data_IF_535152453658
#
_entry.id   IF_535152453658
#
_cell.length_a   1.000
_cell.length_b   1.000
_cell.length_c   1.000
_cell.angle_alpha   90.00
_cell.angle_beta   90.00
_cell.angle_gamma   90.00
#
_symmetry.space_group_name_H-M   'P 1'
#
loop_
_entity.id
_entity.type
_entity.pdbx_description
1 polymer ?
#
# COMPACT_ATOMS: atom_id res chain seq x y z
N UNK A 1 -31.50 19.80 -15.57
CA UNK A 1 -30.38 19.21 -16.10
C UNK A 1 -29.24 19.71 -14.68
N UNK A 2 -29.23 20.98 -14.14
CA UNK A 2 -28.40 21.45 -12.95
C UNK A 2 -28.26 21.23 -11.97
N UNK A 3 -29.53 20.74 -11.28
CA UNK A 3 -30.26 19.62 -10.21
C UNK A 3 -29.93 18.13 -10.54
N UNK A 4 -29.47 17.49 -11.54
CA UNK A 4 -29.62 16.24 -11.59
C UNK A 4 -27.64 16.19 -11.15
N UNK A 5 -26.54 17.19 -11.88
CA UNK A 5 -25.70 17.27 -11.74
C UNK A 5 -25.01 17.38 -10.84
N UNK A 6 -25.99 17.94 -9.69
CA UNK A 6 -25.66 18.64 -8.29
C UNK A 6 -26.22 17.04 -7.44
N UNK A 7 -26.97 16.66 -7.99
CA UNK A 7 -27.33 15.16 -7.17
C UNK A 7 -25.94 13.84 -7.64
N UNK A 8 -26.28 13.95 -8.43
CA UNK A 8 -24.65 12.84 -9.06
C UNK A 8 -23.01 13.53 -8.37
N UNK A 9 -22.62 14.31 -7.99
CA UNK A 9 -22.12 14.81 -7.57
C UNK A 9 -21.96 14.86 -5.76
N UNK A 10 -23.11 15.02 -5.37
CA UNK A 10 -23.61 14.85 -3.95
C UNK A 10 -23.31 13.25 -3.60
N UNK A 11 -23.86 12.46 -4.47
CA UNK A 11 -23.59 11.21 -4.27
C UNK A 11 -22.26 10.68 -4.39
N UNK A 12 -21.64 10.89 -5.40
CA UNK A 12 -19.91 10.88 -5.30
C UNK A 12 -19.43 10.89 -4.23
N UNK A 13 -19.58 12.14 -3.75
CA UNK A 13 -18.71 12.57 -2.21
C UNK A 13 -19.43 11.69 -1.33
N UNK A 14 -20.38 11.72 -1.09
CA UNK A 14 -21.27 10.74 0.27
C UNK A 14 -20.58 9.08 0.26
N UNK A 15 -20.18 8.51 -0.95
CA UNK A 15 -19.69 6.88 -1.60
C UNK A 15 -18.52 6.93 -1.26
N UNK A 16 -17.99 8.33 -1.85
CA UNK A 16 -16.23 8.67 -1.62
C UNK A 16 -16.01 8.77 -0.25
N UNK A 17 -16.54 9.08 0.65
CA UNK A 17 -16.48 9.57 1.84
C UNK A 17 -16.80 7.79 2.87
N UNK A 18 -17.99 7.39 2.17
CA UNK A 18 -17.68 5.85 3.18
C UNK A 18 -17.32 5.08 2.58
N UNK A 19 -16.01 5.21 1.49
CA UNK A 19 -14.81 4.18 1.34
C UNK A 19 -13.94 5.14 1.64
N UNK A 20 -13.85 5.97 2.20
CA UNK A 20 -12.27 6.91 3.27
C UNK A 20 -12.55 6.80 4.60
N UNK A 21 -13.71 6.27 5.14
CA UNK A 21 -13.94 5.70 6.08
C UNK A 21 -13.49 4.43 6.83
N UNK A 22 -13.97 4.03 5.73
CA UNK A 22 -13.83 2.29 5.50
C UNK A 22 -12.36 1.87 5.26
N UNK A 23 -11.46 2.66 4.44
CA UNK A 23 -10.19 2.76 4.66
C UNK A 23 -9.55 3.00 6.09
N UNK A 24 -9.30 4.42 6.55
CA UNK A 24 -9.43 4.36 7.91
C UNK A 24 -9.41 3.28 8.81
N UNK A 25 -11.00 3.14 8.49
CA UNK A 25 -11.36 1.35 9.91
C UNK A 25 -10.21 0.41 9.65
N UNK A 26 -10.32 -0.09 8.38
CA UNK A 26 -9.74 -1.02 8.17
C UNK A 26 -7.98 -0.96 8.19
N UNK A 27 -7.39 0.23 7.92
CA UNK A 27 -6.07 0.66 8.03
C UNK A 27 -5.29 0.98 9.47
N UNK A 28 -6.41 1.39 10.20
CA UNK A 28 -5.97 2.00 12.00
C UNK A 28 -4.61 1.25 12.62
N UNK A 29 -4.47 -0.21 12.76
CA UNK A 29 -3.47 -1.01 13.14
C UNK A 29 -2.05 -0.65 12.39
N UNK A 30 -2.06 -1.12 10.72
CA UNK A 30 -0.96 -0.90 9.94
C UNK A 30 -0.57 0.80 9.70
N UNK A 31 -1.17 1.91 10.23
CA UNK A 31 -0.86 3.28 9.86
C UNK A 31 -1.58 3.36 8.22
N UNK A 32 -2.44 4.09 8.29
CA UNK A 32 -3.43 5.06 7.49
C UNK A 32 -2.50 6.27 7.20
N UNK A 33 -2.41 6.31 5.38
CA UNK A 33 -1.86 7.38 5.14
C UNK A 33 -3.28 8.65 4.53
N UNK A 34 -3.07 9.46 5.39
CA UNK A 34 -4.07 10.62 5.34
C UNK A 34 -4.45 11.50 3.54
N UNK A 35 -2.89 11.37 2.91
CA UNK A 35 -3.47 11.50 1.31
C UNK A 35 -4.24 10.48 0.59
N UNK A 36 -3.95 9.68 1.14
CA UNK A 36 -4.79 8.39 0.45
C UNK A 36 -6.20 8.66 0.70
N UNK A 37 -6.57 9.00 2.00
CA UNK A 37 -8.14 9.10 2.59
C UNK A 37 -8.80 10.58 1.91
N UNK A 38 -7.94 11.10 1.73
CA UNK A 38 -8.36 12.34 0.90
C UNK A 38 -8.34 11.96 -0.56
N UNK A 39 -7.60 11.49 -1.50
CA UNK A 39 -7.82 11.18 -2.39
C UNK A 39 -9.26 10.03 -2.63
N UNK A 40 -9.40 9.35 -1.80
CA UNK A 40 -10.79 8.05 -2.16
C UNK A 40 -12.10 9.24 -1.94
N UNK A 41 -12.03 10.41 -1.38
CA UNK A 41 -13.22 10.99 -1.44
C UNK A 41 -12.97 11.79 -2.45
N UNK A 42 -11.97 12.34 -3.17
CA UNK A 42 -12.27 13.32 -4.52
C UNK A 42 -12.47 12.37 -5.62
N UNK A 43 -11.44 11.40 -5.83
CA UNK A 43 -11.43 10.67 -6.79
C UNK A 43 -13.17 10.20 -7.68
N UNK A 44 -13.42 9.94 -7.11
CA UNK A 44 -15.16 9.64 -7.32
C UNK A 44 -15.77 10.75 -7.99
N UNK A 45 -15.82 11.89 -7.25
CA UNK A 45 -16.66 13.23 -7.47
C UNK A 45 -15.59 14.04 -8.89
N UNK A 46 -14.64 13.78 -9.30
CA UNK A 46 -13.58 13.97 -10.20
C UNK A 46 -14.41 13.29 -11.40
N UNK A 47 -14.54 11.94 -11.07
CA UNK A 47 -14.17 10.93 -12.78
C UNK A 47 -15.85 11.26 -12.85
N UNK A 48 -16.93 11.20 -11.88
CA UNK A 48 -18.47 11.77 -12.07
C UNK A 48 -18.74 13.25 -12.81
N UNK A 49 -17.78 14.14 -12.60
CA UNK A 49 -17.99 15.03 -13.58
C UNK A 49 -17.55 14.74 -14.84
N UNK A 50 -16.41 14.09 -14.71
CA UNK A 50 -15.52 13.84 -16.56
C UNK A 50 -16.90 12.73 -17.24
N UNK A 51 -17.61 12.27 -16.66
CA UNK A 51 -18.54 11.24 -17.26
C UNK A 51 -19.76 12.36 -17.68
N UNK A 52 -20.05 13.11 -16.67
CA UNK A 52 -21.10 13.61 -17.02
C UNK A 52 -20.92 15.08 -18.32
N UNK A 53 -19.96 15.58 -18.37
CA UNK A 53 -19.19 16.29 -19.32
C UNK A 53 -19.01 15.58 -20.27
N UNK A 54 -18.33 14.65 -20.36
CA UNK A 54 -18.08 13.71 -21.62
C UNK A 54 -19.28 13.35 -22.29
N UNK A 55 -20.75 13.06 -21.73
CA UNK A 55 -22.23 12.99 -22.21
C UNK A 55 -22.78 13.61 -22.38
N UNK A 56 -22.42 15.01 -22.52
CA UNK A 56 -22.86 16.17 -23.30
C UNK A 56 -21.75 16.16 -24.05
N UNK A 57 -20.89 16.14 -23.90
CA UNK A 57 -20.62 16.97 -25.38
C UNK A 57 -20.57 15.84 -26.77
N UNK A 58 -21.08 14.27 -26.65
CA UNK A 58 -20.58 13.43 -27.44
C UNK A 58 -22.37 13.21 -28.48
N UNK A 59 -22.35 13.10 -29.61
CA UNK A 59 -23.10 12.27 -30.40
C UNK A 59 -22.69 10.34 -29.56
N UNK A 60 -23.79 9.69 -29.33
CA UNK A 60 -24.07 8.58 -29.04
C UNK A 60 -22.55 7.72 -28.73
N UNK A 61 -22.21 7.92 -30.48
CA UNK A 61 -20.91 6.78 -30.93
C UNK A 61 -19.82 7.60 -29.90
N UNK A 62 -19.65 8.43 -29.76
CA UNK A 62 -17.86 9.35 -29.28
C UNK A 62 -18.06 9.17 -27.98
N UNK A 63 -19.28 9.10 -26.81
CA UNK A 63 -19.44 9.45 -25.58
C UNK A 63 -18.67 8.06 -24.98
N UNK A 64 -18.58 6.69 -25.86
CA UNK A 64 -18.24 5.48 -25.35
C UNK A 64 -16.68 5.19 -25.71
N UNK A 65 -16.08 6.12 -26.54
CA UNK A 65 -14.83 6.42 -27.01
C UNK A 65 -14.11 7.44 -25.88
N UNK A 66 -14.87 8.44 -25.41
CA UNK A 66 -14.97 9.16 -24.32
C UNK A 66 -14.29 8.78 -22.89
N UNK A 67 -14.95 7.88 -22.52
CA UNK A 67 -15.28 6.92 -21.45
C UNK A 67 -14.26 6.27 -21.20
N UNK A 68 -13.77 5.42 -22.59
CA UNK A 68 -12.45 4.64 -22.69
C UNK A 68 -11.42 5.06 -22.28
N UNK A 69 -11.32 6.67 -23.07
CA UNK A 69 -10.40 7.34 -22.74
C UNK A 69 -10.02 8.01 -21.42
N UNK A 70 -11.10 8.00 -20.82
CA UNK A 70 -11.29 8.62 -18.98
C UNK A 70 -10.88 7.49 -18.14
N UNK A 71 -10.88 6.35 -18.99
CA UNK A 71 -10.82 4.99 -17.39
C UNK A 71 -9.09 4.54 -17.49
N UNK A 72 -8.88 4.65 -19.02
CA UNK A 72 -7.53 4.44 -19.42
C UNK A 72 -6.55 5.53 -19.09
N UNK A 73 -7.17 6.78 -19.12
CA UNK A 73 -6.14 8.14 -18.22
C UNK A 73 -5.99 7.59 -16.68
N UNK A 74 -7.13 7.65 -16.47
CA UNK A 74 -7.30 7.49 -15.07
C UNK A 74 -5.72 6.30 -14.54
N UNK A 75 -5.97 5.11 -15.02
CA UNK A 75 -5.54 3.51 -14.97
C UNK A 75 -3.85 4.15 -14.89
N UNK A 76 -3.54 4.72 -16.08
CA UNK A 76 -2.04 5.12 -16.37
C UNK A 76 -1.77 6.31 -15.52
N UNK A 77 -2.62 7.34 -14.69
CA UNK A 77 -2.00 7.73 -13.84
C UNK A 77 -1.70 6.85 -12.51
N UNK A 78 -2.45 5.71 -11.91
CA UNK A 78 -1.83 4.77 -10.62
C UNK A 78 -0.64 4.11 -11.61
N UNK A 79 -0.52 3.90 -12.90
CA UNK A 79 0.53 3.25 -13.16
C UNK A 79 2.11 3.82 -13.29
N UNK A 80 2.12 5.18 -12.99
CA UNK A 80 3.24 5.82 -12.34
C UNK A 80 3.74 5.99 -11.32
N UNK A 81 2.86 5.70 -10.23
CA UNK A 81 2.79 5.68 -8.90
C UNK A 81 3.29 4.65 -8.05
N UNK A 82 4.13 4.30 -8.71
CA UNK A 82 5.01 2.82 -7.88
C UNK A 82 5.88 3.12 -6.88
N UNK A 83 5.03 4.31 -5.82
CA UNK A 83 6.02 4.91 -4.64
C UNK A 83 5.38 4.77 -3.64
N UNK A 84 5.57 3.18 -3.63
CA UNK A 84 5.23 2.87 -1.81
C UNK A 84 3.64 2.47 -1.25
N UNK A 85 3.01 2.03 -2.23
CA UNK A 85 1.47 1.98 -1.98
C UNK A 85 1.62 0.56 -1.80
N UNK A 86 0.56 0.36 -0.83
CA UNK A 86 0.26 -1.34 -0.23
C UNK A 86 -0.70 -1.32 -1.36
N UNK A 87 -0.91 -3.29 -2.09
CA UNK A 87 -1.75 -3.30 -2.78
C UNK A 87 -3.06 -3.43 -2.43
N UNK A 88 -3.67 -3.02 -0.94
CA UNK A 88 -4.79 -3.03 -0.43
C UNK A 88 -5.32 -1.66 -1.17
N UNK A 89 -4.34 -0.49 -0.94
CA UNK A 89 -4.26 0.38 -1.44
C UNK A 89 -4.67 0.78 -2.67
N UNK A 90 -4.39 -0.09 -3.62
CA UNK A 90 -4.55 -0.29 -5.12
C UNK A 90 -6.30 -0.31 -4.99
N UNK A 91 -6.57 -1.59 -4.53
CA UNK A 91 -7.84 -2.44 -4.40
C UNK A 91 -8.72 -0.87 -4.32
N UNK A 92 -8.71 0.03 -3.17
CA UNK A 92 -9.72 0.95 -2.95
C UNK A 92 -9.59 2.10 -4.10
N UNK A 93 -8.42 2.40 -4.45
CA UNK A 93 -8.57 3.30 -5.82
C UNK A 93 -9.43 3.17 -7.11
N UNK A 94 -8.94 1.55 -7.22
CA UNK A 94 -9.88 0.93 -8.01
C UNK A 94 -11.32 0.78 -7.65
N UNK A 95 -11.74 0.96 -6.57
CA UNK A 95 -13.30 1.08 -6.75
C UNK A 95 -13.84 2.30 -6.08
N UNK A 96 -12.64 3.11 -5.36
CA UNK A 96 -13.66 4.75 -5.94
C UNK A 96 -13.14 4.90 -7.60
N UNK A 97 -12.78 4.33 -8.28
CA UNK A 97 -12.87 4.82 -9.96
C UNK A 97 -13.95 4.21 -10.33
N UNK A 98 -14.51 2.95 -10.05
CA UNK A 98 -15.87 2.24 -10.29
C UNK A 98 -16.76 3.25 -10.09
N UNK A 99 -17.08 3.19 -8.51
CA UNK A 99 -17.98 4.61 -8.20
C UNK A 99 -18.00 4.92 -8.89
N UNK A 100 -17.37 6.17 -8.94
CA UNK A 100 -17.24 7.90 -10.05
C UNK A 100 -17.53 7.11 -11.66
N UNK A 101 -17.09 6.51 -12.11
CA UNK A 101 -18.22 5.80 -13.53
C UNK A 101 -19.77 5.15 -13.46
N UNK A 102 -19.92 4.79 -12.43
CA UNK A 102 -20.95 4.62 -11.97
C UNK A 102 -22.20 5.87 -11.82
N UNK A 103 -21.67 6.49 -10.73
CA UNK A 103 -22.39 7.50 -10.37
C UNK A 103 -22.40 8.58 -11.20
N UNK A 104 -21.20 9.16 -12.40
CA UNK A 104 -21.12 9.77 -13.31
C UNK A 104 -22.05 9.27 -14.81
N UNK A 105 -22.45 7.98 -14.94
CA UNK A 105 -23.54 7.63 -15.73
C UNK A 105 -25.33 7.71 -15.39
N UNK A 106 -25.37 8.09 -13.91
CA UNK A 106 -27.08 8.20 -13.28
C UNK A 106 -27.13 6.49 -12.46
N UNK A 107 -25.68 5.86 -12.39
CA UNK A 107 -26.64 4.53 -11.75
C UNK A 107 -26.19 4.65 -10.30
N UNK A 108 -26.71 5.79 -9.66
CA UNK A 108 -26.98 5.88 -8.43
C UNK A 108 -27.06 4.30 -7.64
N UNK A 109 -28.01 3.70 -7.48
CA UNK A 109 -28.69 2.90 -6.99
C UNK A 109 -27.43 1.51 -6.97
N UNK A 110 -26.88 1.33 -8.46
CA UNK A 110 -25.34 0.51 -8.46
C UNK A 110 -24.41 0.89 -7.83
N UNK A 111 -24.10 2.43 -7.53
CA UNK A 111 -22.77 2.70 -7.04
C UNK A 111 -23.02 2.38 -5.31
N UNK A 112 -24.71 2.32 -5.04
CA UNK A 112 -24.75 2.42 -3.59
C UNK A 112 -24.15 1.18 -2.94
N UNK A 113 -25.11 -0.04 -4.28
CA UNK A 113 -25.11 -1.47 -3.67
C UNK A 113 -23.38 -1.97 -3.98
N UNK A 114 -22.42 -1.74 -5.04
CA UNK A 114 -21.21 -1.46 -5.03
C UNK A 114 -20.53 -1.10 -3.43
N UNK A 115 -20.87 0.13 -2.81
CA UNK A 115 -19.99 0.37 -2.16
C UNK A 115 -20.34 -0.37 -0.73
N UNK A 116 -21.73 -0.63 -0.74
CA UNK A 116 -22.64 -2.06 0.48
C UNK A 116 -21.82 -3.03 0.35
N UNK A 117 -21.33 -3.96 -1.07
CA UNK A 117 -20.72 -4.89 -1.07
C UNK A 117 -19.13 -4.83 -0.81
N UNK A 118 -18.64 -3.70 -1.00
CA UNK A 118 -17.28 -3.51 -0.60
C UNK A 118 -17.07 -3.17 0.73
N UNK A 119 -18.04 -2.27 1.51
CA UNK A 119 -17.70 -2.87 2.83
C UNK A 119 -17.66 -3.63 3.70
N UNK A 120 -18.62 -4.99 3.06
CA UNK A 120 -18.69 -6.14 3.39
C UNK A 120 -17.76 -6.82 3.65
N UNK A 121 -17.19 -6.93 1.91
CA UNK A 121 -16.27 -7.29 1.87
C UNK A 121 -14.64 -7.26 2.55
N UNK A 122 -14.30 -5.95 2.49
CA UNK A 122 -13.38 -5.37 2.90
C UNK A 122 -13.39 -5.51 5.49
N UNK A 123 -14.64 -5.52 5.46
CA UNK A 123 -14.85 -6.12 6.72
C UNK A 123 -14.73 -7.52 7.36
N UNK A 124 -14.93 -8.33 5.98
CA UNK A 124 -15.04 -9.85 6.43
C UNK A 124 -13.21 -10.34 6.34
N UNK A 125 -12.43 -9.51 5.45
CA UNK A 125 -11.40 -9.73 5.19
C UNK A 125 -10.33 -9.50 6.14
N UNK A 126 -10.77 -7.97 7.06
CA UNK A 126 -10.15 -7.70 7.89
C UNK A 126 -10.40 -8.10 9.29
N UNK A 127 -12.14 -8.99 9.25
CA UNK A 127 -11.97 -9.80 10.36
C UNK A 127 -11.27 -10.88 10.45
N UNK A 128 -11.27 -11.80 9.39
CA UNK A 128 -10.55 -13.08 9.46
C UNK A 128 -8.73 -13.13 9.23
N UNK A 129 -8.31 -11.73 9.40
CA UNK A 129 -6.98 -11.37 9.30
C UNK A 129 -6.05 -11.91 8.36
N UNK A 130 -7.02 -12.07 7.00
CA UNK A 130 -6.50 -12.65 5.92
C UNK A 130 -4.90 -12.02 4.96
N UNK A 131 -4.01 -12.90 5.27
CA UNK A 131 -2.68 -12.68 4.90
C UNK A 131 -2.11 -12.03 6.19
N UNK A 132 -2.68 -12.01 7.33
CA UNK A 132 -1.39 -11.42 8.73
C UNK A 132 -0.32 -12.93 8.47
N UNK A 133 0.59 -12.44 8.41
CA UNK A 133 1.45 -13.37 8.80
C UNK A 133 1.50 -13.54 10.32
N UNK A 134 1.17 -14.58 11.65
CA UNK A 134 1.59 -14.51 12.65
C UNK A 134 3.16 -14.47 13.42
N UNK A 135 3.91 -14.16 12.32
CA UNK A 135 4.95 -13.51 12.74
C UNK A 135 5.35 -12.40 11.94
N UNK A 136 5.06 -11.31 11.70
CA UNK A 136 5.96 -10.44 10.78
C UNK A 136 7.40 -9.77 10.79
N UNK A 137 7.82 -10.24 9.23
CA UNK A 137 9.45 -10.60 9.42
C UNK A 137 9.86 -8.76 9.57
N UNK A 138 10.65 -8.54 9.56
CA UNK A 138 11.55 -7.64 10.01
C UNK A 138 12.76 -7.65 9.61
N UNK A 139 13.18 -6.40 9.07
CA UNK A 139 14.26 -6.61 8.44
C UNK A 139 15.68 -5.52 9.23
N UNK A 140 16.40 -6.39 8.69
CA UNK A 140 17.47 -5.99 9.91
C UNK A 140 18.77 -5.78 9.02
N UNK A 141 19.10 -4.56 9.16
CA UNK A 141 20.15 -4.22 8.43
C UNK A 141 21.22 -4.21 9.62
N UNK A 142 22.63 -4.54 8.47
CA UNK A 142 23.62 -4.61 9.42
C UNK A 142 24.77 -3.84 8.55
N UNK A 143 25.64 -2.58 9.01
CA UNK A 143 26.61 -2.28 8.46
C UNK A 143 27.88 -3.19 8.97
N UNK A 144 28.79 -3.24 7.56
CA UNK A 144 30.24 -3.97 8.55
C UNK A 144 31.58 -3.19 7.51
N UNK A 145 32.61 -3.09 7.40
CA UNK A 145 33.64 -2.71 7.24
C UNK A 145 33.77 -3.53 6.14
N UNK A 146 34.60 -3.67 4.59
CA UNK A 146 35.11 -4.37 3.59
C UNK A 146 36.19 -5.59 4.12
N UNK A 147 36.96 -4.82 5.20
CA UNK A 147 37.88 -6.02 5.72
C UNK A 147 37.18 -7.31 6.59
N UNK A 148 35.75 -6.91 6.35
CA UNK A 148 35.46 -8.35 7.34
C UNK A 148 34.55 -9.37 6.62
N UNK A 149 34.82 -10.50 6.70
CA UNK A 149 34.10 -11.66 5.94
C UNK A 149 32.43 -11.20 6.71
N UNK A 150 31.61 -11.21 5.86
CA UNK A 150 30.26 -11.36 6.14
C UNK A 150 29.48 -12.53 5.86
N UNK A 151 29.96 -13.48 5.17
CA UNK A 151 29.60 -14.70 5.17
C UNK A 151 29.50 -15.77 6.23
N UNK A 152 28.82 -16.30 7.58
CA UNK A 152 28.36 -16.89 8.48
C UNK A 152 28.66 -16.06 9.84
N UNK A 153 28.60 -14.61 9.54
CA UNK A 153 29.59 -14.22 11.03
C UNK A 153 28.72 -14.18 12.43
N UNK A 154 27.26 -13.73 11.55
CA UNK A 154 26.49 -13.33 12.23
C UNK A 154 25.06 -14.57 12.63
N UNK A 155 25.86 -15.85 11.88
CA UNK A 155 24.80 -17.12 11.76
C UNK A 155 24.49 -17.74 13.58
N UNK A 156 25.53 -17.60 14.32
CA UNK A 156 25.25 -17.90 15.43
C UNK A 156 24.24 -17.11 16.52
N UNK A 157 24.39 -16.09 16.33
CA UNK A 157 23.76 -14.80 16.98
C UNK A 157 22.44 -14.77 16.37
N UNK A 158 22.13 -14.96 15.01
CA UNK A 158 20.60 -14.77 14.40
C UNK A 158 20.07 -16.58 14.77
N UNK A 159 20.86 -17.33 15.05
CA UNK A 159 19.76 -18.69 15.12
C UNK A 159 19.61 -18.19 16.44
N UNK A 160 20.37 -18.32 17.46
CA UNK A 160 20.12 -17.76 19.06
C UNK A 160 18.96 -16.84 19.37
N UNK A 161 18.32 -15.52 18.36
CA UNK A 161 17.94 -14.81 18.76
C UNK A 161 16.43 -14.85 17.75
N UNK A 162 16.66 -15.69 16.31
CA UNK A 162 15.31 -15.26 15.52
C UNK A 162 14.94 -17.36 15.19
N UNK A 163 13.83 -17.09 14.83
CA UNK A 163 12.98 -18.65 14.29
C UNK A 163 13.92 -18.80 12.50
N UNK A 164 13.80 -17.51 12.23
CA UNK A 164 14.11 -17.63 10.92
C UNK A 164 15.26 -16.73 10.37
N UNK A 165 16.23 -16.27 9.47
CA UNK A 165 16.96 -15.52 9.11
C UNK A 165 17.33 -15.55 7.83
N UNK A 166 16.70 -14.57 6.93
CA UNK A 166 16.97 -14.88 5.79
C UNK A 166 17.81 -13.68 5.13
N UNK A 167 19.34 -13.93 4.58
CA UNK A 167 19.68 -13.04 3.74
C UNK A 167 19.19 -12.41 2.62
N UNK A 168 18.24 -11.30 2.22
CA UNK A 168 17.78 -10.83 1.20
C UNK A 168 18.44 -10.46 0.01
N UNK A 169 19.37 -9.18 1.18
CA UNK A 169 20.27 -8.28 0.08
C UNK A 169 21.86 -7.48 0.62
N UNK A 170 22.40 -7.51 0.02
CA UNK A 170 23.58 -7.55 0.30
C UNK A 170 24.19 -5.65 -0.98
N UNK A 171 24.33 -5.11 -0.44
CA UNK A 171 24.53 -3.98 -0.53
C UNK A 171 25.84 -3.15 -0.07
N UNK A 172 27.16 -2.76 -1.02
CA UNK A 172 28.00 -1.86 -0.87
C UNK A 172 28.24 -0.60 -0.90
N UNK A 173 28.50 0.16 0.07
CA UNK A 173 27.89 1.68 0.82
C UNK A 173 29.39 1.82 1.05
N UNK A 174 29.85 3.65 0.73
CA UNK A 174 30.70 4.20 0.79
C UNK A 174 31.11 4.00 0.13
N UNK A 175 31.31 4.04 -1.35
CA UNK A 175 32.38 3.98 -2.36
C UNK A 175 33.38 2.42 -2.14
N UNK A 176 32.12 1.30 -1.52
CA UNK A 176 32.95 0.26 -1.49
C UNK A 176 33.86 -0.48 -0.05
N UNK A 177 33.65 0.51 0.58
CA UNK A 177 34.76 0.60 1.92
C UNK A 177 33.72 0.08 2.90
N UNK A 178 32.28 -0.37 2.47
CA UNK A 178 31.55 -0.85 3.51
C UNK A 178 30.51 -1.87 3.37
N UNK A 179 29.58 -2.75 3.87
CA UNK A 179 28.52 -3.62 3.05
C UNK A 179 27.75 -3.66 3.96
N UNK A 180 26.42 -3.27 3.71
CA UNK A 180 25.48 -3.49 4.13
C UNK A 180 24.02 -4.66 3.91
N UNK A 181 24.09 -5.30 4.85
CA UNK A 181 23.42 -6.54 4.90
C UNK A 181 22.14 -6.81 5.02
N UNK A 182 21.35 -7.21 4.58
CA UNK A 182 20.09 -6.98 4.73
C UNK A 182 19.05 -8.51 5.02
N UNK A 183 19.39 -8.13 6.29
CA UNK A 183 18.49 -9.69 7.00
C UNK A 183 16.74 -9.84 6.60
N UNK A 184 15.90 -10.55 5.91
CA UNK A 184 14.70 -10.55 6.50
C UNK A 184 14.44 -11.80 7.73
N UNK A 185 14.64 -11.29 8.91
CA UNK A 185 14.22 -12.29 10.62
C UNK A 185 12.82 -11.93 11.48
N UNK A 186 12.64 -13.25 11.38
CA UNK A 186 11.59 -14.03 11.93
C UNK A 186 11.91 -14.09 13.72
N UNK A 187 11.83 -13.10 14.73
CA UNK A 187 12.11 -13.34 15.82
C UNK A 187 11.29 -13.97 16.69
N UNK A 188 12.21 -14.63 17.37
CA UNK A 188 11.68 -15.31 19.11
C UNK A 188 10.80 -14.43 19.80
N UNK A 189 9.75 -15.41 20.16
CA UNK A 189 8.93 -14.36 21.52
C UNK A 189 10.04 -14.39 22.67
N UNK A 190 9.56 -13.15 22.92
CA UNK A 190 10.14 -12.66 24.33
C UNK A 190 11.74 -12.25 24.17
N UNK A 191 12.22 -11.48 23.13
CA UNK A 191 13.56 -11.93 23.13
C UNK A 191 13.81 -10.60 23.77
N UNK A 192 15.04 -10.11 24.11
CA UNK A 192 15.69 -8.79 24.60
C UNK A 192 16.51 -8.26 23.72
N UNK A 193 15.91 -7.46 21.98
CA UNK A 193 16.56 -6.73 20.97
C UNK A 193 17.37 -6.04 21.44
N UNK A 194 17.34 -5.91 22.76
CA UNK A 194 19.15 -4.53 22.85
C UNK A 194 20.21 -6.12 23.16
N UNK A 195 19.92 -6.68 23.78
CA UNK A 195 21.07 -8.05 23.70
C UNK A 195 21.53 -8.27 22.50
N UNK A 196 20.47 -8.75 21.85
CA UNK A 196 20.81 -8.78 20.02
C UNK A 196 21.85 -7.97 19.25
N UNK A 197 21.29 -6.74 19.76
CA UNK A 197 22.14 -5.52 18.79
C UNK A 197 23.75 -5.35 19.28
N UNK A 198 23.76 -5.48 21.04
CA UNK A 198 25.65 -5.41 21.47
C UNK A 198 25.82 -6.57 21.01
N UNK A 199 25.68 -7.79 21.08
CA UNK A 199 26.27 -9.03 20.49
C UNK A 199 26.72 -8.48 19.22
N UNK A 200 25.48 -8.35 17.88
CA UNK A 200 25.61 -7.96 17.00
C UNK A 200 27.18 -6.57 16.31
N UNK A 201 26.84 -5.62 17.54
CA UNK A 201 27.91 -4.66 17.68
C UNK A 201 29.32 -5.02 17.81
N UNK A 202 29.31 -6.19 18.79
CA UNK A 202 30.87 -6.40 18.71
C UNK A 202 31.45 -7.12 17.63
N UNK A 203 30.96 -7.89 16.85
CA UNK A 203 31.43 -8.22 15.83
C UNK A 203 31.41 -7.06 14.13
N UNK A 204 30.47 -6.46 14.39
CA UNK A 204 30.77 -5.13 13.17
C UNK A 204 31.44 -4.31 13.67
N UNK A 205 32.33 -3.95 14.24
CA UNK A 205 33.19 -2.68 14.72
C UNK A 205 31.92 -1.70 14.73
N UNK A 206 31.12 -2.02 15.93
CA UNK A 206 30.02 -0.76 16.46
C UNK A 206 29.95 -0.13 15.57
N UNK A 207 29.61 -0.27 14.21
CA UNK A 207 29.00 0.30 12.76
C UNK A 207 26.81 0.49 13.24
N UNK A 208 26.41 0.68 12.38
CA UNK A 208 25.37 1.33 12.03
C UNK A 208 23.91 0.09 12.02
N UNK A 209 23.11 0.05 12.93
CA UNK A 209 22.58 -0.91 12.88
C UNK A 209 20.86 -1.08 12.74
N UNK A 210 19.84 -1.62 11.98
CA UNK A 210 18.67 -0.75 11.70
C UNK A 210 17.72 -2.12 12.19
N UNK A 211 16.72 -1.93 12.42
CA UNK A 211 15.13 -2.97 12.38
C UNK A 211 13.98 -2.09 12.14
N UNK A 212 13.83 -2.19 11.03
CA UNK A 212 12.77 -1.62 10.24
C UNK A 212 11.57 -2.95 10.07
N UNK A 213 10.31 -2.58 9.93
CA UNK A 213 9.04 -3.70 9.06
C UNK A 213 9.43 -3.63 7.85
N UNK A 214 9.60 -5.31 7.69
CA UNK A 214 9.72 -5.77 6.44
C UNK A 214 8.55 -5.39 5.91
N UNK A 215 8.69 -4.12 4.59
CA UNK A 215 7.84 -4.35 3.51
C UNK A 215 8.52 -5.13 2.25
N UNK A 216 7.76 -6.45 1.90
CA UNK A 216 8.23 -6.86 0.71
C UNK A 216 8.13 -5.69 -0.36
N UNK A 217 9.48 -5.51 -0.87
CA UNK A 217 10.14 -4.66 -2.02
C UNK A 217 9.86 -5.15 -2.90
N UNK A 218 9.09 -5.71 -3.85
CA UNK A 218 8.76 -5.53 -5.13
C UNK A 218 9.43 -5.19 -6.26
N UNK A 219 10.97 -5.18 -6.13
CA UNK A 219 11.91 -4.84 -7.11
C UNK A 219 12.73 -5.67 -7.02
N UNK A 220 12.33 -6.31 -8.38
CA UNK A 220 13.20 -7.16 -9.30
C UNK A 220 13.71 -6.41 -10.26
#
# INVERSE_FOLDING_TARGET
TFALVMTILAASLLFGAALSILYILTNRRDGYSKGMAYTLIMLPAILAVLCVVSSNLSNANSATALSAISIGGALTIIRFRSTQGSPKDLSYIFAALTLGLACGRGFIGVSAVLVLFMIVVMVVLSYIHFGDSKNPKKLLKVTLPESLDYEGIFDDILAKYTVHADLVKIKSSNFGTMFELHYAVNFKKDINTKEMIDEIRCLNGNLNISIQNYVYDVQA
#
